data_IF_464002896160
#
_entry.id   IF_464002896160
#
_cell.length_a   1.000
_cell.length_b   1.000
_cell.length_c   1.000
_cell.angle_alpha   90.00
_cell.angle_beta   90.00
_cell.angle_gamma   90.00
#
_symmetry.space_group_name_H-M   'P 1'
#
loop_
_entity.id
_entity.type
_entity.pdbx_description
1 polymer ?
#
# COMPACT_ATOMS: atom_id res chain seq x y z
N UNK A 1 -2.05 -32.10 13.67
CA UNK A 1 -2.65 -30.65 13.68
C UNK A 1 -0.90 -30.06 14.29
N UNK A 2 -0.04 -29.47 13.42
CA UNK A 2 0.99 -28.72 13.92
C UNK A 2 1.03 -27.81 14.50
N UNK A 3 1.94 -27.63 15.77
CA UNK A 3 1.46 -26.62 16.72
C UNK A 3 2.08 -25.49 16.56
N UNK A 4 0.89 -24.54 16.74
CA UNK A 4 0.93 -22.99 16.48
C UNK A 4 2.33 -22.23 17.31
N UNK A 5 3.31 -22.85 18.14
CA UNK A 5 4.04 -22.43 18.93
C UNK A 5 5.38 -22.24 18.63
N UNK A 6 5.75 -22.98 17.13
CA UNK A 6 7.04 -22.46 16.50
C UNK A 6 7.03 -21.45 15.86
N UNK A 7 5.68 -21.18 15.32
CA UNK A 7 5.78 -19.84 14.22
C UNK A 7 6.21 -18.31 14.76
N UNK A 8 5.84 -18.51 15.63
CA UNK A 8 5.95 -16.72 16.59
C UNK A 8 7.49 -16.62 17.11
N UNK A 9 8.51 -17.99 16.85
CA UNK A 9 9.68 -17.53 17.62
C UNK A 9 10.80 -17.25 16.34
N UNK A 10 10.28 -17.38 15.04
CA UNK A 10 10.90 -17.63 13.70
C UNK A 10 10.98 -15.89 13.26
N UNK A 11 12.19 -15.37 13.14
CA UNK A 11 12.26 -14.11 12.59
C UNK A 11 11.66 -13.40 11.10
N UNK A 12 10.86 -12.85 11.64
CA UNK A 12 9.86 -12.09 9.98
C UNK A 12 10.51 -10.63 9.98
N UNK A 13 10.96 -10.64 8.52
CA UNK A 13 11.07 -9.12 8.16
C UNK A 13 10.35 -8.52 7.42
N UNK A 14 10.02 -7.17 7.93
CA UNK A 14 9.34 -6.21 7.09
C UNK A 14 10.13 -5.27 6.37
N UNK A 15 10.04 -5.00 4.98
CA UNK A 15 10.60 -4.15 4.54
C UNK A 15 9.81 -2.67 4.00
N UNK A 16 10.44 -1.43 3.72
CA UNK A 16 8.99 -0.55 4.01
C UNK A 16 8.56 -0.30 5.40
N UNK A 17 9.21 -0.36 6.23
CA UNK A 17 8.67 -0.32 7.68
C UNK A 17 8.31 0.70 8.47
N UNK A 18 9.19 1.80 7.60
CA UNK A 18 8.60 2.81 7.98
C UNK A 18 7.61 3.67 7.35
N UNK A 19 6.80 3.16 6.42
CA UNK A 19 5.76 3.39 5.17
C UNK A 19 4.71 3.40 6.32
N UNK A 20 3.62 3.52 5.33
CA UNK A 20 1.92 3.41 5.80
C UNK A 20 2.17 1.56 6.11
N UNK A 21 1.53 0.88 5.35
CA UNK A 21 1.22 -0.24 4.95
C UNK A 21 2.20 -0.95 6.43
N UNK A 22 3.60 -1.26 5.82
CA UNK A 22 4.68 -1.70 6.58
C UNK A 22 4.84 -1.44 7.89
N UNK A 23 4.26 -0.17 8.53
CA UNK A 23 4.25 0.33 9.91
C UNK A 23 3.04 -0.39 10.24
N UNK A 24 1.73 -0.25 9.56
CA UNK A 24 0.94 -1.00 10.45
C UNK A 24 1.05 -2.61 10.22
N UNK A 25 1.78 -3.46 9.56
CA UNK A 25 2.00 -4.63 9.15
C UNK A 25 2.86 -5.04 10.58
N UNK A 26 4.01 -4.12 11.19
CA UNK A 26 4.45 -4.34 12.23
C UNK A 26 3.71 -4.91 13.19
N UNK A 27 3.06 -3.41 13.67
CA UNK A 27 1.87 -3.17 14.84
C UNK A 27 1.24 -4.24 14.64
N UNK A 28 0.38 -5.25 13.36
CA UNK A 28 -0.43 -6.39 13.70
C UNK A 28 0.38 -7.13 13.76
N UNK A 29 1.78 -7.84 13.39
CA UNK A 29 2.09 -8.82 13.73
C UNK A 29 2.37 -8.66 15.12
N UNK A 30 3.03 -7.83 15.65
CA UNK A 30 3.18 -7.41 17.09
C UNK A 30 2.23 -8.10 18.18
N UNK A 31 1.09 -7.77 17.44
CA UNK A 31 -0.55 -7.90 18.00
C UNK A 31 -0.60 -9.63 18.46
N UNK A 32 -0.50 -10.23 17.20
CA UNK A 32 -0.59 -11.62 16.75
C UNK A 32 0.42 -12.46 17.67
N UNK A 33 1.33 -11.88 18.34
CA UNK A 33 2.13 -12.50 19.32
C UNK A 33 3.50 -12.58 18.76
N UNK A 34 3.64 -12.37 17.44
CA UNK A 34 5.22 -12.46 16.86
C UNK A 34 6.54 -11.94 18.01
N UNK A 35 7.22 -12.53 18.28
CA UNK A 35 8.23 -11.97 19.50
C UNK A 35 9.38 -11.79 18.47
N UNK A 36 10.08 -12.30 17.07
CA UNK A 36 11.08 -11.89 16.41
C UNK A 36 10.76 -10.92 15.56
N UNK A 37 11.26 -9.92 15.33
CA UNK A 37 10.52 -8.93 13.99
C UNK A 37 11.97 -7.91 13.93
N UNK A 38 11.90 -7.78 12.73
CA UNK A 38 12.75 -6.64 12.03
C UNK A 38 12.20 -6.04 11.17
N UNK A 39 12.22 -4.54 11.33
CA UNK A 39 12.05 -3.58 10.55
C UNK A 39 13.18 -2.54 9.75
N UNK A 40 12.30 -2.70 8.22
CA UNK A 40 13.89 -1.36 7.38
C UNK A 40 12.98 -0.73 6.70
N UNK A 41 13.66 0.25 6.82
CA UNK A 41 12.94 1.38 6.17
C UNK A 41 14.56 2.02 5.53
N UNK A 42 14.53 2.99 4.48
CA UNK A 42 15.38 3.77 4.20
C UNK A 42 15.46 5.24 5.10
N UNK A 43 14.09 5.43 5.69
CA UNK A 43 13.95 6.86 5.99
C UNK A 43 14.33 6.54 8.04
N UNK A 44 14.99 7.86 8.25
CA UNK A 44 15.48 7.45 9.93
C UNK A 44 14.33 7.21 10.88
N UNK A 45 14.49 6.50 11.56
CA UNK A 45 13.56 5.55 12.35
C UNK A 45 12.72 6.54 13.39
N UNK A 46 13.35 7.76 13.84
CA UNK A 46 12.37 8.61 14.13
C UNK A 46 11.38 9.68 13.11
N UNK A 47 11.31 9.53 11.88
CA UNK A 47 10.74 9.85 11.05
C UNK A 47 9.48 8.96 10.63
N UNK A 48 9.49 7.50 11.27
CA UNK A 48 8.06 6.76 11.33
C UNK A 48 7.26 6.92 11.50
N UNK A 49 5.80 6.67 11.69
CA UNK A 49 4.71 7.31 12.32
C UNK A 49 4.52 5.87 13.08
N UNK A 50 4.94 5.01 12.84
CA UNK A 50 4.97 3.81 13.77
C UNK A 50 6.46 2.88 13.97
N UNK A 51 6.51 2.78 15.17
CA UNK A 51 8.07 2.55 15.64
C UNK A 51 7.62 1.85 17.08
N UNK A 52 8.40 0.46 17.72
CA UNK A 52 8.18 0.17 18.31
C UNK A 52 9.62 -0.59 19.06
N UNK A 53 9.72 -0.39 20.48
CA UNK A 53 11.20 -0.60 21.10
C UNK A 53 11.34 -1.89 21.02
N UNK A 54 10.84 -2.52 21.06
CA UNK A 54 10.71 -4.12 21.10
C UNK A 54 10.75 -4.67 20.16
N UNK A 55 11.26 -4.15 18.89
CA UNK A 55 11.26 -4.43 17.39
C UNK A 55 12.94 -4.20 16.84
N UNK A 56 13.40 -4.45 15.98
CA UNK A 56 14.49 -4.74 15.37
C UNK A 56 14.21 -3.82 14.21
N UNK A 57 14.45 -2.17 14.62
CA UNK A 57 14.22 -1.45 14.09
C UNK A 57 15.80 -1.03 13.69
N UNK A 58 15.54 -0.79 11.91
CA UNK A 58 16.72 -0.74 11.26
C UNK A 58 16.80 0.06 9.82
N UNK A 59 17.57 1.31 10.07
CA UNK A 59 17.66 2.39 8.66
C UNK A 59 18.53 1.35 8.28
N UNK A 60 18.17 1.15 6.68
CA UNK A 60 18.86 0.43 5.34
C UNK A 60 18.19 0.79 4.03
N UNK A 61 19.11 1.03 3.42
CA UNK A 61 19.03 1.27 1.71
C UNK A 61 18.71 -0.22 1.19
N UNK A 62 17.97 -0.33 0.95
CA UNK A 62 17.32 -1.84 0.28
C UNK A 62 17.98 -1.59 -1.41
N UNK A 63 18.21 -0.60 -2.40
CA UNK A 63 18.84 -0.39 -3.58
C UNK A 63 20.02 -0.94 -3.17
N UNK A 64 20.72 -1.20 -2.27
CA UNK A 64 22.68 -1.86 -2.41
C UNK A 64 22.11 -2.99 -1.57
N UNK A 65 22.94 -4.09 -2.35
CA UNK A 65 22.70 -5.27 -2.06
C UNK A 65 23.49 -5.87 -0.70
N UNK A 66 24.59 -5.08 -0.01
CA UNK A 66 25.01 -5.56 1.41
C UNK A 66 23.91 -5.39 2.38
N UNK A 67 22.81 -4.19 1.96
CA UNK A 67 21.97 -3.89 3.03
C UNK A 67 20.49 -5.17 3.38
N UNK A 68 20.17 -5.53 1.63
CA UNK A 68 19.77 -6.31 1.69
C UNK A 68 20.26 -7.94 2.29
N UNK A 69 21.19 -8.14 2.25
CA UNK A 69 21.74 -9.35 2.84
C UNK A 69 21.65 -9.31 4.36
N UNK A 70 21.94 -8.13 4.80
CA UNK A 70 22.03 -7.88 6.56
C UNK A 70 20.64 -7.51 7.01
N UNK A 71 19.59 -6.93 6.13
CA UNK A 71 18.14 -7.48 6.60
C UNK A 71 17.77 -8.80 6.76
N UNK A 72 17.97 -9.54 5.64
CA UNK A 72 17.45 -10.95 5.59
C UNK A 72 18.04 -11.91 6.45
N UNK A 73 19.62 -11.65 6.90
CA UNK A 73 19.96 -12.86 7.90
C UNK A 73 19.40 -13.14 9.11
N UNK A 74 19.01 -14.37 9.20
CA UNK A 74 18.17 -15.16 9.98
C UNK A 74 16.45 -15.26 9.92
N UNK A 75 16.22 -14.64 8.86
CA UNK A 75 14.86 -14.53 8.57
C UNK A 75 14.39 -15.62 7.57
N UNK A 76 13.25 -16.20 8.21
CA UNK A 76 12.20 -17.42 7.59
C UNK A 76 10.83 -16.43 6.85
N UNK A 77 10.66 -15.55 7.35
CA UNK A 77 9.41 -15.17 6.39
C UNK A 77 9.82 -13.20 6.04
N UNK A 78 9.98 -13.13 4.94
CA UNK A 78 9.83 -11.57 4.23
C UNK A 78 8.78 -11.02 3.98
N UNK A 79 8.67 -9.55 4.31
CA UNK A 79 7.30 -9.22 3.46
C UNK A 79 7.58 -7.73 2.78
N UNK A 80 8.34 -7.99 1.59
CA UNK A 80 8.72 -6.80 1.15
C UNK A 80 8.06 -5.94 0.39
N UNK A 81 7.76 -4.44 1.12
CA UNK A 81 6.75 -3.48 1.06
C UNK A 81 7.66 -2.27 0.71
N UNK A 82 8.98 -2.55 0.61
CA UNK A 82 9.77 -0.95 0.38
C UNK A 82 9.73 -0.78 -1.34
N UNK A 83 9.35 0.26 -1.76
CA UNK A 83 9.47 0.96 -3.03
C UNK A 83 9.68 2.26 -2.83
N UNK A 84 10.15 2.98 -3.90
CA UNK A 84 9.92 4.16 -3.93
C UNK A 84 8.41 4.86 -4.92
N UNK A 85 7.10 5.50 -3.97
CA UNK A 85 5.98 5.79 -4.54
C UNK A 85 5.24 6.60 -3.93
N UNK A 86 4.73 7.23 -4.85
CA UNK A 86 3.37 8.21 -4.18
C UNK A 86 2.13 8.10 -5.01
N UNK A 87 0.95 9.12 -4.22
CA UNK A 87 0.04 9.56 -5.22
C UNK A 87 0.25 9.67 -6.45
N UNK A 88 -0.80 9.70 -7.57
CA UNK A 88 -0.89 10.27 -9.19
C UNK A 88 0.23 11.21 -9.36
N UNK A 89 0.14 12.58 -8.34
CA UNK A 89 1.13 13.71 -8.75
C UNK A 89 2.48 13.06 -8.96
N UNK A 90 3.01 12.15 -7.69
CA UNK A 90 4.48 11.53 -7.74
C UNK A 90 4.54 10.88 -8.76
N UNK A 91 4.04 9.83 -9.29
CA UNK A 91 4.41 8.80 -10.09
C UNK A 91 4.66 9.29 -11.37
N UNK A 92 3.36 10.01 -11.61
CA UNK A 92 3.67 11.05 -13.31
C UNK A 92 4.91 11.65 -13.54
N UNK A 93 5.55 12.09 -12.25
CA UNK A 93 6.48 13.12 -12.48
C UNK A 93 7.51 12.56 -12.23
N UNK A 94 8.06 11.31 -11.60
CA UNK A 94 9.34 10.89 -11.11
C UNK A 94 9.32 9.30 -11.15
N UNK A 95 8.99 9.59 -12.84
CA UNK A 95 8.94 7.70 -13.35
C UNK A 95 10.16 7.39 -12.93
N UNK A 96 11.53 7.41 -13.68
CA UNK A 96 12.80 7.07 -13.22
C UNK A 96 12.87 6.34 -11.71
N UNK A 97 12.55 7.61 -10.77
CA UNK A 97 13.02 7.44 -9.42
C UNK A 97 11.87 5.71 -8.85
N UNK A 98 10.54 5.69 -9.26
CA UNK A 98 9.65 4.67 -9.18
C UNK A 98 10.65 3.36 -10.09
N UNK A 99 11.19 3.29 -11.16
CA UNK A 99 11.38 2.17 -11.26
C UNK A 99 13.32 1.73 -10.89
N UNK A 100 13.80 2.67 -10.45
CA UNK A 100 14.64 2.50 -9.50
C UNK A 100 14.48 1.59 -8.38
N UNK A 101 13.43 1.05 -7.86
CA UNK A 101 12.55 0.00 -6.58
C UNK A 101 12.90 -1.44 -7.68
N UNK A 102 13.32 -1.19 -8.68
CA UNK A 102 13.68 -2.69 -9.19
C UNK A 102 14.88 -3.13 -8.63
N UNK A 103 16.19 -2.32 -8.18
CA UNK A 103 17.05 -3.00 -7.50
C UNK A 103 16.57 -3.73 -5.59
N UNK A 104 15.86 -2.92 -5.32
CA UNK A 104 15.21 -2.78 -4.14
C UNK A 104 14.79 -4.60 -4.50
N UNK A 105 13.67 -5.28 -5.10
CA UNK A 105 13.48 -6.13 -5.19
C UNK A 105 14.00 -7.28 -6.02
N UNK A 106 15.13 -6.65 -6.86
CA UNK A 106 15.69 -7.80 -7.50
C UNK A 106 16.93 -8.47 -6.27
N UNK A 107 17.68 -7.40 -5.59
CA UNK A 107 18.46 -7.60 -4.58
C UNK A 107 17.82 -8.35 -3.29
N UNK A 108 16.76 -8.10 -2.78
CA UNK A 108 15.97 -8.93 -1.64
C UNK A 108 15.34 -9.92 -2.14
N UNK A 109 15.11 -10.71 -3.72
CA UNK A 109 15.01 -11.84 -3.77
C UNK A 109 16.32 -12.60 -4.20
N UNK A 110 17.54 -12.00 -4.46
CA UNK A 110 18.91 -13.21 -4.17
C UNK A 110 19.52 -12.93 -2.69
N UNK A 111 19.23 -12.53 -1.83
CA UNK A 111 19.59 -12.23 -0.76
C UNK A 111 18.70 -13.75 0.17
N UNK A 112 17.59 -13.46 -0.08
CA UNK A 112 16.28 -13.85 0.53
C UNK A 112 16.60 -15.24 0.08
N UNK A 113 16.55 -15.66 -1.24
CA UNK A 113 17.14 -17.17 -2.10
C UNK A 113 18.68 -17.30 -0.75
N UNK A 114 19.66 -16.80 -0.76
CA UNK A 114 20.99 -16.60 -0.25
C UNK A 114 21.08 -17.24 0.75
N UNK A 115 19.94 -16.48 1.46
CA UNK A 115 19.43 -16.37 3.35
C UNK A 115 18.89 -17.50 3.52
N UNK A 116 18.41 -18.55 3.14
CA UNK A 116 17.23 -19.81 2.68
C UNK A 116 15.95 -19.64 3.32
N UNK A 117 15.64 -18.19 3.17
CA UNK A 117 14.38 -17.60 3.54
C UNK A 117 12.82 -18.80 3.23
N UNK A 118 11.97 -19.25 4.02
CA UNK A 118 11.02 -19.60 3.55
C UNK A 118 9.61 -19.39 2.82
N UNK A 119 9.39 -18.29 3.21
CA UNK A 119 8.32 -17.30 2.64
C UNK A 119 8.96 -15.85 2.17
N UNK A 120 8.36 -15.54 0.83
CA UNK A 120 8.60 -14.35 0.87
C UNK A 120 7.49 -13.76 -0.11
N UNK A 121 6.90 -12.60 1.03
CA UNK A 121 5.98 -11.58 0.08
C UNK A 121 6.47 -10.48 -0.32
N UNK A 122 5.50 -10.18 -1.89
CA UNK A 122 5.97 -9.30 -2.52
C UNK A 122 4.21 -8.11 -2.54
N UNK A 123 4.93 -7.20 -2.77
CA UNK A 123 3.68 -5.94 -2.64
C UNK A 123 3.92 -5.60 -4.33
N UNK A 124 2.90 -6.14 -5.33
CA UNK A 124 2.49 -5.36 -6.26
C UNK A 124 1.25 -4.60 -6.10
N UNK A 125 0.78 -3.88 -7.44
CA UNK A 125 0.29 -2.76 -7.37
C UNK A 125 -0.71 -2.72 -8.41
N UNK A 126 -2.10 -2.54 -8.37
CA UNK A 126 -2.84 -2.39 -9.51
C UNK A 126 -2.21 -1.24 -10.24
N UNK A 127 -1.90 -0.69 -10.49
CA UNK A 127 -0.67 -0.54 -11.99
C UNK A 127 -0.31 -0.92 -13.09
N UNK A 128 -0.03 -2.55 -12.28
CA UNK A 128 0.21 -3.26 -13.60
C UNK A 128 -0.99 -3.55 -14.62
N UNK A 129 -2.15 -3.16 -14.12
CA UNK A 129 -3.52 -3.42 -15.17
C UNK A 129 -3.30 -2.78 -16.52
N UNK A 130 -3.49 -3.42 -17.46
CA UNK A 130 -3.55 -2.78 -18.61
C UNK A 130 -4.12 -1.52 -19.02
N UNK A 131 -3.92 -0.40 -19.22
CA UNK A 131 -4.01 1.17 -19.36
C UNK A 131 -5.62 1.38 -20.32
N UNK A 132 -5.49 -0.17 -21.30
CA UNK A 132 -6.86 0.22 -21.88
C UNK A 132 -7.95 0.18 -21.87
N UNK A 133 -7.95 -0.88 -20.33
CA UNK A 133 -9.18 -1.45 -20.16
C UNK A 133 -9.51 -0.60 -18.69
N UNK A 134 -8.84 0.27 -18.66
CA UNK A 134 -9.26 1.47 -17.26
C UNK A 134 -9.10 2.55 -18.26
N UNK A 135 -10.57 2.68 -19.17
CA UNK A 135 -10.49 3.81 -20.19
C UNK A 135 -11.87 4.74 -19.42
N UNK A 136 -12.92 4.06 -18.55
CA UNK A 136 -14.06 4.76 -18.03
C UNK A 136 -14.28 4.58 -16.93
N UNK A 137 -14.94 5.61 -16.45
CA UNK A 137 -15.05 5.95 -14.68
C UNK A 137 -16.23 4.16 -14.12
N UNK A 138 -16.85 4.04 -15.75
CA UNK A 138 -18.17 2.50 -15.07
C UNK A 138 -17.43 1.10 -15.48
N UNK A 139 -16.15 0.91 -15.61
CA UNK A 139 -15.69 -0.09 -15.73
C UNK A 139 -16.14 -1.41 -15.09
N UNK A 140 -15.97 -2.28 -15.80
CA UNK A 140 -16.12 -3.59 -14.95
C UNK A 140 -14.54 -4.04 -13.85
N UNK A 141 -14.95 -4.51 -13.26
CA UNK A 141 -13.73 -4.56 -11.90
C UNK A 141 -12.62 -5.73 -12.99
N UNK A 142 -11.35 -5.30 -12.49
CA UNK A 142 -10.33 -5.72 -13.09
C UNK A 142 -10.06 -7.49 -12.29
N UNK A 143 -10.02 -8.08 -13.41
CA UNK A 143 -9.27 -9.95 -13.03
C UNK A 143 -8.13 -9.74 -12.95
N UNK A 144 -7.24 -10.74 -12.10
CA UNK A 144 -5.95 -10.91 -12.42
C UNK A 144 -5.44 -10.86 -13.68
N UNK A 145 -6.09 -11.48 -14.60
CA UNK A 145 -5.92 -12.17 -15.60
C UNK A 145 -5.71 -10.63 -16.84
N UNK A 146 -6.26 -9.57 -16.51
CA UNK A 146 -6.54 -7.75 -17.41
C UNK A 146 -4.87 -7.38 -17.33
N UNK A 147 -3.91 -8.23 -16.75
CA UNK A 147 -2.48 -7.83 -16.43
C UNK A 147 -2.14 -8.22 -17.56
N UNK A 148 -2.59 -8.78 -18.96
CA UNK A 148 -2.05 -8.53 -20.05
C UNK A 148 -3.28 -9.33 -21.00
N UNK A 149 -3.20 -8.99 -22.54
CA UNK A 149 -1.43 -8.06 -22.35
C UNK A 149 -0.71 -6.98 -22.32
N UNK A 150 0.52 -6.96 -21.73
CA UNK A 150 1.27 -6.36 -20.41
C UNK A 150 0.86 -4.39 -20.78
N UNK A 151 0.04 -3.80 -20.53
CA UNK A 151 0.59 -2.82 -20.55
C UNK A 151 -0.03 -1.25 -19.37
N UNK A 152 0.87 -1.55 -18.59
CA UNK A 152 0.79 -1.12 -17.40
C UNK A 152 1.35 0.21 -17.43
N UNK A 153 0.76 0.73 -16.03
CA UNK A 153 0.99 2.34 -16.27
C UNK A 153 2.56 2.65 -15.95
N UNK A 154 3.20 3.90 -16.89
CA UNK A 154 4.62 3.85 -16.98
C UNK A 154 5.29 4.18 -16.20
N UNK A 155 6.55 3.66 -16.01
CA UNK A 155 7.43 3.64 -14.70
C UNK A 155 6.94 3.04 -13.21
N UNK A 156 6.14 3.29 -12.60
CA UNK A 156 6.04 2.70 -11.55
C UNK A 156 5.35 0.90 -11.64
N UNK A 157 3.98 0.93 -12.74
CA UNK A 157 3.40 -0.42 -13.25
C UNK A 157 4.01 -1.00 -13.86
N UNK A 158 5.50 -0.83 -14.43
CA UNK A 158 6.31 -1.57 -15.30
C UNK A 158 7.23 -2.35 -14.09
N UNK A 159 7.69 -1.54 -13.20
CA UNK A 159 8.34 -1.59 -12.30
C UNK A 159 7.90 -3.46 -11.43
N UNK A 160 6.56 -3.23 -11.28
CA UNK A 160 5.71 -4.04 -10.42
C UNK A 160 5.60 -4.66 -11.37
N UNK A 161 5.18 -5.00 -11.83
CA UNK A 161 4.77 -6.11 -13.06
C UNK A 161 6.53 -6.88 -13.64
N UNK A 162 7.30 -6.65 -13.56
CA UNK A 162 8.26 -6.95 -13.87
C UNK A 162 8.98 -7.64 -12.35
N UNK A 163 8.82 -6.74 -11.37
CA UNK A 163 8.94 -7.77 -10.03
C UNK A 163 7.96 -8.96 -9.97
N UNK A 164 6.60 -8.80 -10.19
CA UNK A 164 5.96 -9.98 -9.91
C UNK A 164 6.12 -11.26 -10.95
N UNK A 165 6.98 -11.05 -12.24
CA UNK A 165 7.44 -12.10 -13.16
C UNK A 165 8.95 -12.73 -12.63
N UNK A 166 9.72 -11.94 -11.71
CA UNK A 166 11.02 -12.23 -10.44
C UNK A 166 10.42 -13.11 -9.86
N UNK A 167 9.54 -12.91 -9.25
CA UNK A 167 9.25 -13.56 -7.71
C UNK A 167 8.98 -14.89 -8.51
N UNK A 168 8.19 -15.69 -9.33
CA UNK A 168 7.86 -16.02 -10.13
C UNK A 168 8.67 -17.15 -10.65
N UNK A 169 10.08 -16.21 -11.20
CA UNK A 169 11.13 -17.21 -12.05
C UNK A 169 11.87 -17.92 -10.70
N UNK A 170 12.05 -17.10 -9.87
CA UNK A 170 12.72 -17.27 -8.34
C UNK A 170 12.36 -18.60 -7.62
N UNK A 171 10.82 -18.71 -7.75
CA UNK A 171 9.76 -19.66 -7.17
C UNK A 171 10.59 -20.92 -7.97
N UNK A 172 9.85 -20.74 -9.67
CA UNK A 172 10.09 -21.82 -10.45
C UNK A 172 11.74 -22.55 -10.54
N UNK A 173 12.50 -21.58 -10.37
CA UNK A 173 14.28 -21.88 -10.69
C UNK A 173 14.75 -22.28 -9.34
N UNK A 174 14.78 -21.68 -7.93
CA UNK A 174 15.43 -21.62 -7.11
C UNK A 174 14.02 -22.41 -5.63
N UNK A 175 13.37 -22.38 -5.88
CA UNK A 175 11.96 -22.83 -4.61
C UNK A 175 11.42 -22.09 -3.80
N UNK A 176 12.15 -20.87 -4.17
CA UNK A 176 11.81 -19.77 -3.06
C UNK A 176 10.39 -19.34 -2.93
N UNK A 177 9.48 -19.64 -2.51
CA UNK A 177 7.88 -19.64 -2.21
C UNK A 177 7.48 -18.23 -1.80
N UNK A 178 7.33 -18.15 -3.29
CA UNK A 178 6.56 -16.53 -3.37
C UNK A 178 4.99 -16.40 -3.22
N UNK A 179 5.20 -14.82 -2.52
CA UNK A 179 3.65 -14.66 -2.45
C UNK A 179 2.98 -13.24 -2.59
N UNK A 180 2.11 -13.39 -4.16
CA UNK A 180 1.88 -11.37 -4.65
C UNK A 180 0.83 -10.66 -4.50
N UNK A 181 0.79 -10.14 -3.90
CA UNK A 181 -0.62 -9.17 -3.59
C UNK A 181 -0.49 -8.02 -4.65
N UNK A 182 -1.23 -7.53 -5.34
CA UNK A 182 -2.09 -6.61 -5.94
C UNK A 182 -2.56 -5.21 -5.28
N UNK A 183 -2.28 -4.65 -4.88
CA UNK A 183 -2.85 -3.47 -3.80
C UNK A 183 -3.69 -2.43 -4.37
N UNK A 184 -5.01 -2.73 -4.33
CA UNK A 184 -5.47 -1.57 -4.63
C UNK A 184 -5.52 -0.24 -3.74
N UNK A 185 -5.29 1.00 -3.90
CA UNK A 185 -5.81 2.15 -3.27
C UNK A 185 -5.86 2.34 -2.22
N UNK A 186 -4.73 1.63 -1.28
CA UNK A 186 -4.56 1.04 -0.02
C UNK A 186 -4.87 2.63 0.59
N UNK A 187 -5.85 3.06 1.61
CA UNK A 187 -6.24 4.36 2.85
C UNK A 187 -6.22 3.65 4.26
N UNK A 188 -6.17 4.83 4.62
CA UNK A 188 -6.07 4.73 6.58
C UNK A 188 -4.86 6.04 7.40
N UNK A 189 -5.04 5.47 8.71
CA UNK A 189 -4.14 6.44 9.62
C UNK A 189 -2.89 5.92 9.48
N UNK A 190 -2.25 6.86 9.96
CA UNK A 190 -0.30 6.87 9.86
C UNK A 190 -0.49 6.83 8.26
N UNK A 191 -0.65 7.20 7.62
CA UNK A 191 -0.54 7.60 5.73
C UNK A 191 0.38 8.78 6.22
N UNK A 192 1.10 9.18 4.55
CA UNK A 192 1.33 10.26 4.39
C UNK A 192 0.16 11.08 3.87
N UNK A 193 -0.23 12.17 4.40
CA UNK A 193 -1.53 12.80 3.87
C UNK A 193 -0.62 14.53 3.16
N UNK A 194 0.86 14.52 3.46
CA UNK A 194 1.03 16.40 2.59
C UNK A 194 2.56 15.80 2.16
N UNK A 195 2.73 16.60 1.34
CA UNK A 195 4.11 16.45 0.62
C UNK A 195 4.37 15.93 -0.67
N UNK A 196 2.97 16.22 -1.32
CA UNK A 196 2.67 15.88 -2.77
C UNK A 196 2.74 14.36 -2.80
N UNK A 197 3.23 13.47 -2.06
CA UNK A 197 3.25 11.95 -2.10
C UNK A 197 1.86 10.88 -1.69
N UNK A 198 0.94 12.29 -0.84
CA UNK A 198 -0.24 11.66 -0.65
C UNK A 198 -1.43 11.02 -1.66
N UNK A 199 -2.01 9.81 -1.55
CA UNK A 199 -3.22 9.64 -2.53
C UNK A 199 -4.74 10.30 -1.87
N UNK A 200 -5.31 9.82 -3.07
CA UNK A 200 -6.92 10.89 -3.34
C UNK A 200 -7.83 10.99 -1.60
N UNK A 201 -7.44 9.85 -0.98
CA UNK A 201 -8.37 9.48 0.20
C UNK A 201 -7.53 10.91 1.64
N UNK A 202 -6.47 10.60 1.53
CA UNK A 202 -5.10 11.29 2.64
C UNK A 202 -5.44 12.72 2.12
N UNK A 203 -5.37 13.11 0.98
CA UNK A 203 -5.20 14.50 0.17
C UNK A 203 -6.31 15.20 -0.05
N UNK A 204 -7.88 14.69 0.11
CA UNK A 204 -8.97 14.89 0.37
C UNK A 204 -9.53 15.47 1.97
N UNK A 205 -9.05 14.28 2.70
CA UNK A 205 -8.88 15.36 4.48
C UNK A 205 -8.35 16.01 4.94
N UNK A 206 -7.24 16.06 4.41
CA UNK A 206 -6.30 17.20 4.36
C UNK A 206 -6.89 18.76 3.56
N UNK A 207 -7.40 18.63 2.53
CA UNK A 207 -7.84 19.73 2.09
C UNK A 207 -8.63 20.15 2.97
N UNK A 208 -10.30 18.77 3.00
CA UNK A 208 -11.54 19.37 3.88
C UNK A 208 -10.33 20.51 5.32
N UNK A 209 -9.69 19.66 5.79
CA UNK A 209 -9.47 20.29 7.44
C UNK A 209 -8.68 21.41 7.48
N UNK A 210 -7.87 21.86 6.28
CA UNK A 210 -7.19 22.67 5.86
C UNK A 210 -8.04 24.20 5.33
N UNK A 211 -8.91 23.52 4.22
CA UNK A 211 -10.35 24.86 4.40
C UNK A 211 -11.01 24.87 5.54
N UNK A 212 -11.79 24.12 6.60
CA UNK A 212 -11.80 24.17 7.51
C UNK A 212 -11.29 25.46 8.33
N UNK A 213 -10.17 25.33 8.40
CA UNK A 213 -9.48 26.18 9.29
C UNK A 213 -8.84 27.34 9.09
N UNK A 214 -8.41 27.90 7.51
CA UNK A 214 -8.95 28.60 6.91
C UNK A 214 -10.18 29.73 6.66
N UNK A 215 -11.29 29.13 6.88
CA UNK A 215 -12.48 29.54 6.57
C UNK A 215 -13.03 29.63 5.10
N UNK A 216 -12.28 28.80 4.75
CA UNK A 216 -12.08 28.60 3.31
C UNK A 216 -13.55 28.34 2.90
N UNK A 217 -14.53 28.98 1.53
CA UNK A 217 -15.35 28.22 0.53
C UNK A 217 -15.41 27.22 -0.09
N UNK A 218 -14.38 27.34 -0.61
CA UNK A 218 -13.96 26.30 -1.50
C UNK A 218 -13.05 25.57 -1.59
N UNK A 219 -12.84 24.06 -2.00
CA UNK A 219 -11.41 23.30 -2.04
C UNK A 219 -11.76 23.23 -3.25
N UNK A 220 -9.97 22.72 -4.21
CA UNK A 220 -9.05 22.25 -5.04
C UNK A 220 -9.71 20.97 -5.27
N UNK A 221 -10.29 20.43 -6.52
CA UNK A 221 -10.10 19.18 -7.28
C UNK A 221 -9.28 18.64 -8.65
N UNK A 222 -8.90 17.74 -8.82
CA UNK A 222 -8.15 17.40 -9.53
C UNK A 222 -8.69 16.63 -10.50
N UNK A 223 -8.90 17.62 -11.52
CA UNK A 223 -9.28 16.50 -13.08
C UNK A 223 -10.69 16.88 -12.68
N UNK A 224 -11.60 15.95 -12.91
CA UNK A 224 -13.40 16.54 -13.27
C UNK A 224 -13.83 16.22 -12.25
N UNK A 225 -13.09 15.41 -11.17
CA UNK A 225 -13.93 14.45 -9.97
C UNK A 225 -14.78 13.17 -10.45
N UNK A 226 -14.85 13.08 -11.66
CA UNK A 226 -15.47 12.04 -12.38
C UNK A 226 -14.59 10.68 -12.36
N UNK A 227 -13.62 10.31 -12.48
CA UNK A 227 -12.75 9.67 -12.08
C UNK A 227 -12.99 8.69 -11.14
N UNK A 228 -13.33 7.18 -11.26
CA UNK A 228 -13.49 6.67 -10.41
C UNK A 228 -12.60 5.63 -9.85
N UNK A 229 -12.62 5.09 -8.62
CA UNK A 229 -11.72 3.81 -7.56
C UNK A 229 -12.28 3.13 -7.00
N UNK A 230 -11.57 2.35 -6.74
CA UNK A 230 -12.11 1.38 -5.05
C UNK A 230 -10.90 2.03 -4.42
N UNK A 231 -11.76 1.96 -2.71
CA UNK A 231 -10.56 2.51 -2.01
C UNK A 231 -10.15 1.05 -1.07
N UNK A 232 -9.15 0.29 -0.43
CA UNK A 232 -9.53 -0.60 0.65
C UNK A 232 -8.42 0.15 2.03
N UNK A 233 -9.48 -0.19 2.87
CA UNK A 233 -8.74 0.38 4.53
C UNK A 233 -8.08 -0.62 4.77
N UNK A 234 -6.79 -0.18 5.38
CA UNK A 234 -5.93 -0.89 5.82
C UNK A 234 -6.16 -2.16 6.64
N UNK A 235 -6.87 -2.20 7.31
CA UNK A 235 -6.92 -3.48 8.09
C UNK A 235 -7.29 -4.67 7.54
N UNK A 236 -8.16 -4.51 6.19
CA UNK A 236 -8.84 -5.21 5.33
C UNK A 236 -7.57 -5.67 4.12
N UNK A 237 -6.26 -4.80 4.08
CA UNK A 237 -5.13 -4.87 3.35
C UNK A 237 -4.30 -5.55 4.20
N UNK A 238 -4.33 -5.71 5.59
CA UNK A 238 -3.17 -6.45 6.02
C UNK A 238 -4.00 -7.82 6.56
N UNK A 239 -5.34 -8.01 6.38
CA UNK A 239 -5.93 -9.39 6.72
C UNK A 239 -5.60 -10.21 5.30
N UNK A 240 -5.84 -9.69 4.26
CA UNK A 240 -5.73 -10.21 3.06
C UNK A 240 -4.37 -10.59 2.62
N UNK A 241 -3.27 -9.53 3.18
CA UNK A 241 -1.65 -9.60 2.99
C UNK A 241 -1.69 -11.11 4.49
N UNK A 242 -1.61 -11.44 5.53
CA UNK A 242 -1.24 -11.98 6.41
C UNK A 242 -1.82 -13.71 5.61
N UNK A 243 -3.41 -13.28 5.30
CA UNK A 243 -3.63 -14.98 4.71
C UNK A 243 -3.50 -15.15 4.01
N UNK A 244 -2.38 -14.41 2.85
CA UNK A 244 -2.20 -15.05 1.44
C UNK A 244 -0.44 -15.10 1.90
N UNK A 245 -0.12 -14.91 2.57
CA UNK A 245 1.26 -15.45 3.44
C UNK A 245 1.29 -16.53 3.59
N UNK A 246 0.35 -16.78 4.36
CA UNK A 246 0.20 -18.45 5.71
C UNK A 246 -0.51 -19.20 3.79
N UNK A 247 -1.31 -18.69 3.08
CA UNK A 247 -1.47 -19.75 1.72
C UNK A 247 -0.58 -20.47 1.34
N UNK A 248 -1.35 -21.22 0.33
CA UNK A 248 -0.64 -22.09 -0.96
C UNK A 248 -0.91 -20.98 -2.11
N UNK A 249 -1.31 -20.32 -2.24
CA UNK A 249 -1.53 -19.35 -3.67
C UNK A 249 -0.54 -18.77 -4.23
N UNK A 250 -0.08 -19.41 -5.18
CA UNK A 250 1.46 -18.80 -6.02
C UNK A 250 1.07 -17.73 -6.80
N UNK A 251 0.03 -17.84 -7.30
CA UNK A 251 -0.44 -16.63 -8.16
C UNK A 251 -0.26 -15.41 -8.12
N UNK A 252 -0.63 -14.17 -8.60
CA UNK A 252 -0.95 -13.02 -7.81
C UNK A 252 -2.46 -12.82 -7.67
N UNK A 253 -2.67 -11.90 -6.92
CA UNK A 253 -4.10 -12.32 -6.13
C UNK A 253 -3.94 -10.76 -6.07
N UNK A 254 -5.60 -9.95 -6.37
CA UNK A 254 -5.95 -8.60 -5.88
C UNK A 254 -6.64 -8.60 -4.54
N UNK A 255 -5.39 -7.47 -3.92
CA UNK A 255 -5.84 -7.54 -2.72
C UNK A 255 -7.10 -5.75 -2.32
N UNK A 256 -8.22 -5.87 -2.61
CA UNK A 256 -8.71 -4.63 -3.15
C UNK A 256 -10.24 -4.61 -2.86
N UNK A 257 -10.88 -3.27 -2.35
CA UNK A 257 -12.76 -3.51 -2.28
C UNK A 257 -13.15 -3.32 -3.65
N UNK A 258 -14.34 -3.88 -4.00
CA UNK A 258 -15.33 -3.46 -5.16
C UNK A 258 -16.34 -2.38 -4.94
N UNK A 259 -15.94 -1.36 -3.64
CA UNK A 259 -16.42 -0.68 -3.34
C UNK A 259 -16.22 0.68 -4.50
N UNK A 260 -16.55 1.07 -5.77
CA UNK A 260 -16.54 1.95 -6.60
C UNK A 260 -16.92 3.27 -6.69
N UNK A 261 -16.11 4.25 -6.58
CA UNK A 261 -16.63 5.81 -6.28
C UNK A 261 -15.85 6.32 -7.45
N UNK A 262 -16.58 7.96 -7.45
CA UNK A 262 -16.26 8.77 -7.88
C UNK A 262 -15.29 10.16 -7.20
N UNK A 263 -14.43 10.99 -7.32
CA UNK A 263 -13.69 11.49 -6.20
C UNK A 263 -14.50 12.44 -6.35
N UNK A 264 -15.57 12.53 -6.63
CA UNK A 264 -17.08 13.61 -5.90
C UNK A 264 -17.31 13.49 -4.77
N UNK A 265 -17.78 11.78 -5.27
CA UNK A 265 -18.53 10.97 -4.02
C UNK A 265 -17.73 10.46 -2.83
N UNK A 266 -16.12 10.31 -3.29
CA UNK A 266 -14.96 10.43 -2.09
C UNK A 266 -15.55 11.98 -1.12
N UNK A 267 -15.60 12.96 -1.95
CA UNK A 267 -15.47 14.34 -1.18
C UNK A 267 -16.89 14.43 -0.45
N UNK A 268 -17.51 13.56 -0.92
CA UNK A 268 -19.44 13.91 -0.06
C UNK A 268 -19.11 13.20 0.50
N UNK A 269 -18.35 11.95 0.41
CA UNK A 269 -18.28 10.91 1.82
C UNK A 269 -17.65 11.88 3.24
N UNK A 270 -16.69 12.22 2.78
CA UNK A 270 -15.30 13.29 3.76
C UNK A 270 -16.30 14.47 4.46
N UNK A 271 -16.91 15.51 3.17
CA UNK A 271 -17.70 16.19 3.69
C UNK A 271 -18.71 16.12 4.90
N UNK A 272 -19.51 14.91 4.60
CA UNK A 272 -20.50 14.45 5.81
C UNK A 272 -19.89 14.09 6.79
N UNK A 273 -18.60 13.57 6.84
CA UNK A 273 -18.19 13.00 7.74
C UNK A 273 -17.32 14.61 8.70
N UNK A 274 -17.16 15.17 7.87
CA UNK A 274 -16.42 16.76 8.53
C UNK A 274 -18.04 17.52 9.00
N UNK A 275 -18.84 17.66 8.85
CA UNK A 275 -20.30 18.26 8.94
C UNK A 275 -20.07 19.67 8.17
N UNK A 276 -19.78 19.59 6.46
CA UNK A 276 -19.09 20.77 5.83
C UNK A 276 -19.55 20.46 4.62
N UNK A 277 -19.67 21.37 3.64
CA UNK A 277 -19.74 21.58 2.36
C UNK A 277 -19.14 22.94 1.81
N UNK A 278 -18.34 22.71 0.72
CA UNK A 278 -17.55 23.46 0.31
C UNK A 278 -17.72 23.66 -1.39
N UNK A 279 -17.37 24.28 -2.29
CA UNK A 279 -17.80 24.67 -3.53
C UNK A 279 -16.22 24.12 -3.91
N UNK A 280 -16.45 23.68 -4.93
CA UNK A 280 -15.72 22.64 -5.91
C UNK A 280 -15.13 23.30 -6.96
N UNK A 281 -13.91 23.91 -7.07
CA UNK A 281 -13.12 24.19 -8.39
C UNK A 281 -12.06 23.33 -8.65
N UNK A 282 -12.40 22.67 -9.79
CA UNK A 282 -12.03 22.25 -10.46
C UNK A 282 -10.69 22.39 -11.37
N UNK A 283 -9.82 21.43 -11.52
CA UNK A 283 -8.23 21.65 -12.38
C UNK A 283 -7.89 20.78 -12.97
N UNK A 284 -8.60 21.43 -14.05
CA UNK A 284 -8.56 19.93 -15.56
C UNK A 284 -7.46 19.56 -15.64
N UNK A 285 -6.60 20.40 -15.81
CA UNK A 285 -5.00 19.84 -16.67
C UNK A 285 -3.77 19.40 -15.23
N UNK A 286 -4.54 18.97 -13.95
CA UNK A 286 -3.87 18.45 -12.95
C UNK A 286 -3.48 16.89 -13.35
N UNK A 287 -2.78 16.30 -12.87
CA UNK A 287 -2.50 14.56 -12.95
C UNK A 287 -3.59 13.65 -12.36
N UNK A 288 -4.29 12.96 -13.19
CA UNK A 288 -5.56 12.13 -12.83
C UNK A 288 -5.30 10.83 -13.15
N UNK A 289 -4.48 10.49 -13.50
CA UNK A 289 -3.78 8.75 -13.85
C UNK A 289 -5.24 8.07 -15.05
N UNK A 290 -5.36 6.96 -14.70
CA UNK A 290 -6.37 6.07 -15.85
C UNK A 290 -7.65 6.36 -15.00
N UNK A 291 -8.78 6.65 -15.96
CA UNK A 291 -10.30 6.96 -15.96
C UNK A 291 -11.01 6.22 -15.12
N UNK A 292 -10.58 4.88 -14.84
CA UNK A 292 -11.78 4.29 -13.85
C UNK A 292 -10.64 2.96 -13.00
N UNK A 293 -10.88 2.81 -11.99
CA UNK A 293 -10.01 1.16 -11.25
C UNK A 293 -10.48 0.73 -10.29
N UNK A 294 -11.03 -0.74 -10.23
CA UNK A 294 -11.93 -1.03 -9.70
C UNK A 294 -10.89 -2.74 -9.46
N UNK A 295 -11.28 -3.41 -8.23
CA UNK A 295 -10.91 -4.78 -7.82
C UNK A 295 -11.84 -6.16 -8.75
N UNK A 296 -11.92 -6.52 -8.84
CA UNK A 296 -12.68 -8.13 -8.87
C UNK A 296 -12.20 -8.86 -7.48
N UNK A 297 -12.85 -9.32 -6.98
CA UNK A 297 -12.51 -9.93 -5.66
C UNK A 297 -13.13 -11.48 -5.68
N UNK A 298 -13.24 -12.01 -7.27
CA UNK A 298 -13.54 -13.83 -7.45
C UNK A 298 -12.72 -14.38 -7.08
N UNK A 299 -11.48 -14.18 -7.56
CA UNK A 299 -10.23 -15.19 -7.12
C UNK A 299 -10.00 -15.07 -5.71
N UNK A 300 -9.90 -14.18 -5.32
CA UNK A 300 -9.67 -14.16 -3.61
C UNK A 300 -10.70 -14.67 -2.83
N UNK A 301 -11.66 -14.50 -2.86
CA UNK A 301 -12.87 -14.94 -2.50
C UNK A 301 -13.14 -16.69 -2.67
N UNK A 302 -12.35 -17.33 -3.92
CA UNK A 302 -12.68 -18.77 -4.14
C UNK A 302 -11.13 -19.62 -3.42
N UNK A 303 -9.65 -18.16 -3.10
CA UNK A 303 -8.80 -19.17 -2.84
C UNK A 303 -8.59 -19.22 -1.38
N UNK A 304 -9.08 -18.39 -0.46
CA UNK A 304 -8.59 -18.07 0.37
C UNK A 304 -10.51 -17.45 1.48
N UNK A 305 -11.38 -17.99 1.01
CA UNK A 305 -12.28 -17.63 1.38
C UNK A 305 -13.03 -16.41 1.89
N UNK A 306 -12.12 -15.05 1.57
CA UNK A 306 -12.53 -13.96 1.96
C UNK A 306 -12.13 -12.89 1.39
N UNK A 307 -13.14 -11.62 1.96
CA UNK A 307 -12.63 -10.33 0.43
C UNK A 307 -12.82 -9.39 1.72
N UNK A 308 -12.66 -8.04 1.28
CA UNK A 308 -12.56 -6.51 2.05
C UNK A 308 -14.01 -6.39 2.19
N UNK A 309 -14.15 -6.06 3.23
CA UNK A 309 -15.81 -5.50 3.56
C UNK A 309 -15.56 -4.70 5.03
N UNK A 310 -14.93 -3.94 4.95
CA UNK A 310 -14.78 -2.62 5.65
C UNK A 310 -15.27 -1.74 4.89
N UNK A 311 -16.58 -0.82 4.84
CA UNK A 311 -16.92 0.04 4.05
C UNK A 311 -16.06 1.73 4.06
N UNK A 312 -16.19 2.41 2.78
CA UNK A 312 -15.36 3.39 2.58
C UNK A 312 -15.81 4.44 3.70
N UNK A 313 -16.92 4.47 3.95
CA UNK A 313 -17.52 5.70 5.02
C UNK A 313 -17.02 5.49 6.35
N UNK A 314 -16.97 4.13 6.35
CA UNK A 314 -16.33 3.92 7.99
C UNK A 314 -14.75 3.89 8.03
N UNK A 315 -14.07 3.60 7.49
CA UNK A 315 -12.13 3.73 6.94
C UNK A 315 -11.98 5.03 6.52
N UNK A 316 -12.81 5.87 5.82
CA UNK A 316 -13.02 7.54 5.91
C UNK A 316 -12.74 8.16 6.87
N UNK A 317 -13.77 7.89 8.17
CA UNK A 317 -14.06 8.81 9.19
C UNK A 317 -13.26 8.35 10.21
N UNK A 318 -12.26 7.44 10.55
CA UNK A 318 -11.07 7.09 11.09
C UNK A 318 -9.92 7.83 10.08
N UNK A 319 -9.85 7.65 9.33
CA UNK A 319 -8.32 8.54 8.59
C UNK A 319 -8.93 10.16 8.52
N UNK A 320 -9.85 10.27 8.09
CA UNK A 320 -10.19 12.00 8.60
C UNK A 320 -9.78 12.90 10.47
N UNK A 321 -10.43 11.84 11.19
CA UNK A 321 -10.55 12.20 12.86
C UNK A 321 -8.88 11.69 13.04
N UNK A 322 -7.84 11.28 12.53
CA UNK A 322 -6.67 10.95 12.72
C UNK A 322 -5.70 11.90 12.02
N UNK A 323 -6.00 12.44 10.43
CA UNK A 323 -5.17 13.70 9.78
C UNK A 323 -6.10 15.19 10.14
N UNK A 324 -7.07 15.25 10.79
CA UNK A 324 -7.82 16.28 11.65
C UNK A 324 -6.74 16.65 12.88
N UNK A 325 -6.46 15.79 13.73
CA UNK A 325 -6.23 15.78 15.11
C UNK A 325 -4.39 15.90 14.87
N UNK A 326 -3.82 15.04 13.74
CA UNK A 326 -2.83 15.72 13.07
C UNK A 326 -2.51 16.94 13.00
N UNK A 327 -3.53 17.81 12.01
CA UNK A 327 -3.04 19.05 11.81
C UNK A 327 -3.95 19.73 12.94
N UNK A 328 -4.30 19.98 13.26
CA UNK A 328 -4.78 20.96 14.88
C UNK A 328 -4.03 20.60 16.11
N UNK A 329 -3.06 19.57 16.28
CA UNK A 329 -2.23 19.84 17.01
C UNK A 329 -0.97 20.35 17.34
N UNK A 330 -0.70 21.51 17.99
CA UNK A 330 0.38 22.67 17.98
C UNK A 330 2.01 21.61 17.39
N UNK A 331 2.54 21.97 16.81
CA UNK A 331 3.69 21.63 16.18
C UNK A 331 5.01 21.14 17.12
N UNK A 332 5.12 19.98 17.58
CA UNK A 332 5.83 19.13 18.69
C UNK A 332 4.95 18.41 19.64
N UNK A 333 3.93 17.84 18.89
CA UNK A 333 2.87 16.78 19.66
C UNK A 333 2.45 15.91 18.96
N UNK A 334 3.65 15.12 17.95
CA UNK A 334 3.45 14.07 17.47
C UNK A 334 2.99 12.86 18.23
N UNK A 335 1.97 12.60 18.66
CA UNK A 335 1.26 11.26 19.37
C UNK A 335 2.42 9.69 18.62
N UNK A 336 3.14 9.04 18.69
CA UNK A 336 3.35 8.14 18.95
C UNK A 336 2.59 7.17 19.77
N UNK A 337 1.58 6.90 18.48
CA UNK A 337 0.68 5.97 19.27
C UNK A 337 1.33 4.06 19.61
N UNK A 338 1.80 4.18 20.94
CA UNK A 338 2.37 2.81 20.88
C UNK A 338 1.26 1.76 21.11
#
# INVERSE_FOLDING_TARGET
>A
MPTLSKQHDDLVLVTGAGGFIGGHLVADLRRQGHRQLRAVDVKPVAEWYQSFPDVDNRQLDLRERPACDAAVAGASEVYNLACDMGGMGFIETHKAECMISVLINTHMLMAARDAGVQRYFYSSSACIYAADKQTRPDLAPLKEEDAYPAMPEDGYGWEKLFSERMCRHFREDYGLQTRIARYHNVYGPHGTYEGGREKAPAAICRKIVAAQLAGAREIEVWGDGEQSRSFTYIDDCLHGTLALMASNVVDPINIGSDELVTINQLIDVVEEIANVRFQRRYILDAPKGVRGRCSDNTLITQKLGWAPSIKLRDGMEQTYRWIHDQMVMPAGGRRVYA
#
